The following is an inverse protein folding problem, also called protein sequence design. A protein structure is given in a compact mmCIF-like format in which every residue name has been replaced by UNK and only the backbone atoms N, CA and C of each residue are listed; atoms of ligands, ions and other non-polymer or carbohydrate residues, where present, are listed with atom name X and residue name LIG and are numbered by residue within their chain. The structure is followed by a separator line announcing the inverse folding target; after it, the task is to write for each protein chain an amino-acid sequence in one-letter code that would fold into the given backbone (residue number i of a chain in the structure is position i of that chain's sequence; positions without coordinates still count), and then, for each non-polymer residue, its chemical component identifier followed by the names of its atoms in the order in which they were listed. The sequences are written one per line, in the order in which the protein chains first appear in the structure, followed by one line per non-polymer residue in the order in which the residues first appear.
data_IF_350252039314
#
_entry.id   IF_350252039314
#
_cell.length_a   1.000
_cell.length_b   1.000
_cell.length_c   1.000
_cell.angle_alpha   90.00
_cell.angle_beta   90.00
_cell.angle_gamma   90.00
#
_symmetry.space_group_name_H-M   'P 1'
#
loop_
_entity.id
_entity.type
_entity.pdbx_description
1 polymer ?
#
# COMPACT_ATOMS: atom_id res chain seq x y z
N UNK A 1 -7.87 7.23 17.29
CA UNK A 1 -6.77 6.94 16.73
C UNK A 1 -5.65 5.81 17.80
N UNK A 2 -5.61 4.25 17.12
CA UNK A 2 -5.10 3.15 17.96
C UNK A 2 -3.78 3.27 17.30
N UNK A 3 -2.89 3.56 18.63
CA UNK A 3 -1.58 3.26 18.13
C UNK A 3 -1.33 2.57 18.73
N UNK A 4 -0.70 1.15 17.17
CA UNK A 4 -0.21 0.18 17.43
C UNK A 4 1.32 0.34 16.86
N UNK A 5 1.85 0.14 18.46
CA UNK A 5 3.26 -0.29 18.50
C UNK A 5 3.68 -1.62 18.34
N UNK A 6 4.03 -2.11 16.93
CA UNK A 6 4.61 -3.47 16.31
C UNK A 6 6.24 -3.76 16.41
N UNK A 7 6.54 -4.43 17.79
CA UNK A 7 7.60 -5.12 17.71
C UNK A 7 8.37 -5.05 15.93
N UNK A 8 9.53 -4.78 15.85
CA UNK A 8 9.96 -5.46 14.04
C UNK A 8 10.23 -6.57 13.52
N UNK A 9 9.97 -7.36 14.62
CA UNK A 9 9.92 -8.86 13.95
C UNK A 9 8.54 -9.74 13.95
N UNK A 10 7.65 -9.07 13.65
CA UNK A 10 6.12 -10.13 13.39
C UNK A 10 5.47 -9.77 12.80
N UNK A 11 5.41 -8.73 11.78
CA UNK A 11 4.89 -9.00 10.50
C UNK A 11 5.02 -10.39 9.31
N UNK A 12 4.80 -11.05 8.33
CA UNK A 12 5.11 -11.18 7.66
C UNK A 12 5.18 -10.38 6.28
N UNK A 13 6.27 -10.72 5.44
CA UNK A 13 6.42 -9.89 4.78
C UNK A 13 5.13 -9.50 3.66
N UNK A 14 5.04 -8.64 2.83
CA UNK A 14 3.75 -8.17 1.81
C UNK A 14 3.23 -9.15 0.96
N UNK A 15 2.25 -8.90 0.48
CA UNK A 15 1.49 -10.25 -0.03
C UNK A 15 2.04 -10.43 -1.67
N UNK A 16 2.19 -9.34 -1.71
CA UNK A 16 2.61 -9.04 -3.38
C UNK A 16 4.19 -9.41 -3.21
N UNK A 17 5.03 -10.07 -4.55
CA UNK A 17 6.66 -9.91 -4.69
C UNK A 17 7.27 -8.77 -5.27
N UNK A 18 5.95 -7.95 -5.40
CA UNK A 18 6.58 -6.57 -6.88
C UNK A 18 6.57 -5.88 -5.74
N UNK A 19 5.98 -6.15 -4.23
CA UNK A 19 6.27 -4.73 -3.25
C UNK A 19 7.34 -4.58 -2.41
N UNK A 20 8.46 -3.83 -3.02
CA UNK A 20 10.20 -4.07 -2.61
C UNK A 20 10.25 -2.25 -2.61
N UNK A 21 11.60 -2.24 -1.88
CA UNK A 21 12.24 -0.92 -2.22
C UNK A 21 12.23 -0.10 -3.67
N UNK A 22 12.49 -1.10 -4.83
CA UNK A 22 12.82 -0.42 -5.87
C UNK A 22 11.23 0.07 -6.64
N UNK A 23 9.79 -0.98 -5.85
CA UNK A 23 8.67 0.14 -6.54
C UNK A 23 8.38 1.39 -5.94
N UNK A 24 9.20 2.11 -6.82
CA UNK A 24 8.77 3.75 -6.07
C UNK A 24 9.31 4.23 -7.63
N UNK A 25 8.52 5.77 -7.64
CA UNK A 25 9.13 6.61 -9.06
C UNK A 25 10.35 6.86 -8.61
N UNK A 26 11.03 7.41 -9.43
CA UNK A 26 12.86 8.15 -9.92
C UNK A 26 12.79 9.26 -9.17
N UNK A 27 11.88 10.04 -9.16
CA UNK A 27 11.50 11.30 -8.24
C UNK A 27 11.88 11.56 -6.68
N UNK A 28 11.45 10.58 -5.63
CA UNK A 28 11.75 9.98 -4.75
C UNK A 28 12.98 9.49 -4.00
N UNK A 29 13.78 8.67 -5.11
CA UNK A 29 15.30 8.65 -4.89
C UNK A 29 16.12 9.50 -5.03
N UNK A 30 15.96 10.91 -6.36
CA UNK A 30 16.89 11.93 -6.26
C UNK A 30 16.02 12.98 -5.62
N UNK A 31 14.94 12.94 -5.02
CA UNK A 31 14.55 13.94 -3.86
C UNK A 31 15.39 13.52 -2.71
N UNK A 32 15.45 12.30 -2.30
CA UNK A 32 16.36 11.97 -1.52
C UNK A 32 17.60 12.22 -1.47
N UNK A 33 18.41 11.81 -2.37
CA UNK A 33 19.18 12.27 -2.80
C UNK A 33 19.40 13.66 -2.62
N UNK A 34 19.06 14.91 -2.86
CA UNK A 34 19.03 16.10 -2.51
C UNK A 34 18.80 16.58 -1.17
N UNK A 35 18.05 15.78 -0.29
CA UNK A 35 17.68 16.01 1.09
C UNK A 35 19.27 15.70 1.66
N UNK A 36 20.15 14.44 1.54
CA UNK A 36 20.99 13.71 1.89
C UNK A 36 21.98 14.98 1.34
N UNK A 37 22.53 15.14 0.34
CA UNK A 37 23.53 16.20 0.22
C UNK A 37 23.40 17.28 0.71
N UNK A 38 22.37 17.83 1.18
CA UNK A 38 22.02 19.34 2.37
C UNK A 38 22.24 18.39 3.68
N UNK A 39 22.36 17.39 4.17
CA UNK A 39 22.37 16.79 5.35
C UNK A 39 21.03 16.99 5.96
N UNK A 40 20.03 16.79 5.48
CA UNK A 40 18.28 16.79 5.71
C UNK A 40 17.64 15.99 5.65
N UNK A 41 18.44 14.79 5.40
CA UNK A 41 17.73 13.10 5.36
C UNK A 41 17.19 12.61 6.85
N UNK A 42 18.06 12.94 7.52
CA UNK A 42 17.78 12.74 9.05
C UNK A 42 16.78 13.49 9.44
N UNK A 43 16.66 14.70 9.39
CA UNK A 43 15.66 15.68 10.01
C UNK A 43 13.94 14.75 10.28
N UNK A 44 13.76 15.32 11.61
CA UNK A 44 12.35 14.60 12.09
C UNK A 44 11.47 15.54 10.69
N UNK A 45 10.55 14.32 10.25
CA UNK A 45 9.69 14.75 9.33
C UNK A 45 8.29 14.34 9.95
N UNK A 46 7.23 14.42 9.21
CA UNK A 46 5.61 14.29 9.35
C UNK A 46 4.92 14.46 7.87
N UNK A 47 4.64 13.27 7.20
CA UNK A 47 3.95 12.88 6.08
C UNK A 47 2.56 12.57 6.00
N UNK A 48 1.41 13.07 5.57
CA UNK A 48 0.18 12.81 5.72
C UNK A 48 -0.20 12.14 4.04
N UNK A 49 -0.84 11.13 4.45
CA UNK A 49 -1.14 10.15 3.05
C UNK A 49 -2.94 10.71 3.44
N UNK A 50 -3.11 11.61 2.58
CA UNK A 50 -4.60 11.22 1.92
C UNK A 50 -5.33 11.33 0.68
N UNK A 51 -6.37 11.39 0.51
CA UNK A 51 -6.71 11.44 -0.77
C UNK A 51 -8.05 13.12 -1.10
N UNK A 52 -7.93 13.56 -2.18
CA UNK A 52 -8.47 14.56 -2.70
C UNK A 52 -10.25 14.80 -2.81
N UNK A 53 -10.41 13.86 -3.74
CA UNK A 53 -11.54 13.59 -3.86
C UNK A 53 -12.09 12.23 -3.86
N UNK A 54 -13.85 12.02 -3.61
CA UNK A 54 -14.48 11.04 -3.03
C UNK A 54 -14.26 10.35 -4.47
N UNK A 55 -13.87 8.76 -5.22
CA UNK A 55 -14.67 8.19 -6.45
C UNK A 55 -15.94 7.74 -6.35
N UNK A 56 -16.11 7.38 -7.63
CA UNK A 56 -17.63 7.94 -8.35
C UNK A 56 -18.22 8.92 -8.13
N UNK A 57 -18.29 10.14 -7.87
CA UNK A 57 -18.82 10.90 -7.47
C UNK A 57 -19.75 10.96 -6.05
N UNK A 58 -19.35 10.22 -4.93
CA UNK A 58 -19.84 9.41 -3.61
C UNK A 58 -19.19 10.19 -2.91
N UNK A 59 -19.77 10.47 -1.87
CA UNK A 59 -19.47 11.12 -0.42
C UNK A 59 -18.78 10.54 0.31
N UNK A 60 -18.39 9.67 0.44
CA UNK A 60 -17.29 8.46 1.45
C UNK A 60 -16.17 8.00 0.62
N UNK A 61 -15.41 7.09 1.28
CA UNK A 61 -14.21 6.37 0.60
C UNK A 61 -14.02 5.33 1.64
N UNK A 62 -14.14 3.94 1.48
CA UNK A 62 -13.73 2.88 2.59
C UNK A 62 -12.63 2.83 2.43
N UNK A 63 -11.81 3.40 3.88
CA UNK A 63 -10.38 3.22 3.70
C UNK A 63 -9.59 1.41 4.03
N UNK A 64 -8.73 1.12 2.92
CA UNK A 64 -8.18 -0.13 2.60
C UNK A 64 -6.63 0.11 2.38
N UNK A 65 -5.87 -1.32 2.86
CA UNK A 65 -5.03 -1.06 2.28
C UNK A 65 -3.54 -0.81 3.12
N UNK A 66 -4.15 -0.58 4.95
CA UNK A 66 -3.18 -0.65 5.89
C UNK A 66 -2.28 -2.03 6.14
N UNK A 67 -3.27 -3.07 5.95
CA UNK A 67 -2.20 -4.22 6.52
C UNK A 67 -0.79 -4.26 5.36
N UNK A 68 -0.85 -4.16 4.39
CA UNK A 68 -0.08 -4.21 3.19
C UNK A 68 1.42 -2.87 3.16
N UNK A 69 0.53 -1.99 3.39
CA UNK A 69 1.61 -0.54 4.31
C UNK A 69 1.95 -0.80 5.34
N UNK A 70 1.90 -1.40 6.47
CA UNK A 70 2.33 -1.82 7.86
C UNK A 70 3.70 -2.44 7.22
N UNK A 71 3.13 -3.78 6.83
CA UNK A 71 4.21 -4.76 6.34
C UNK A 71 5.60 -4.09 5.36
N UNK A 72 5.09 -3.36 4.46
CA UNK A 72 6.57 -2.63 3.58
C UNK A 72 7.03 -1.75 4.43
N UNK A 73 6.15 -0.88 5.12
CA UNK A 73 7.10 -0.23 6.29
C UNK A 73 8.19 -1.10 6.83
N UNK A 74 7.42 -1.92 7.46
CA UNK A 74 8.58 -2.60 8.70
C UNK A 74 9.70 -3.63 7.75
N UNK A 75 9.36 -3.96 6.54
CA UNK A 75 10.25 -4.73 6.20
C UNK A 75 11.03 -4.11 4.66
N UNK A 76 10.94 -2.33 4.54
CA UNK A 76 11.57 -1.23 3.98
C UNK A 76 13.00 -1.71 3.80
N UNK A 77 13.70 -1.52 3.19
CA UNK A 77 14.92 -1.77 2.50
C UNK A 77 15.59 -1.86 1.60
N UNK A 78 16.72 -1.21 0.78
CA UNK A 78 17.54 -1.53 -0.66
C UNK A 78 18.65 -2.91 -0.11
N UNK A 79 18.09 -3.71 -1.09
CA UNK A 79 19.39 -5.02 -1.14
C UNK A 79 20.73 -4.21 -1.66
N UNK A 80 21.55 -5.09 -1.89
CA UNK A 80 22.74 -4.56 -2.44
C UNK A 80 22.37 -4.34 -3.60
N UNK A 81 21.89 -5.78 -4.64
CA UNK A 81 21.47 -5.81 -6.11
C UNK A 81 21.12 -4.33 -6.41
N UNK A 82 19.80 -3.96 -5.60
CA UNK A 82 18.82 -2.91 -5.89
C UNK A 82 19.67 -1.62 -5.83
N UNK A 83 20.77 -1.68 -5.04
CA UNK A 83 21.87 -0.24 -4.90
C UNK A 83 22.91 -0.45 -6.49
N UNK A 84 23.53 -1.31 -6.88
CA UNK A 84 23.89 -2.04 -8.02
C UNK A 84 23.06 -1.64 -9.73
N UNK A 85 21.76 -2.17 -9.57
CA UNK A 85 20.99 -1.31 -10.14
C UNK A 85 20.70 0.22 -10.56
N UNK A 86 20.40 0.60 -9.15
CA UNK A 86 20.06 2.25 -9.34
C UNK A 86 22.00 2.58 -9.96
N UNK A 87 23.02 2.43 -9.45
CA UNK A 87 24.15 3.05 -9.41
C UNK A 87 24.49 3.11 -11.13
N UNK A 88 24.08 2.23 -11.82
CA UNK A 88 24.21 1.90 -13.09
C UNK A 88 23.13 2.56 -14.35
N UNK A 89 22.31 3.19 -13.23
CA UNK A 89 21.24 4.08 -13.76
C UNK A 89 21.62 5.65 -14.78
N UNK A 90 21.48 5.51 -15.80
CA UNK A 90 22.24 7.49 -15.93
C UNK A 90 21.43 8.49 -15.10
N UNK A 91 20.48 8.26 -14.81
CA UNK A 91 19.61 9.19 -13.78
C UNK A 91 20.90 9.53 -12.61
N UNK A 92 21.22 8.31 -11.97
CA UNK A 92 21.92 8.35 -10.75
C UNK A 92 23.52 8.28 -10.57
N UNK A 93 23.58 8.49 -12.14
CA UNK A 93 25.64 7.80 -11.91
C UNK A 93 26.04 9.14 -11.55
N UNK A 94 25.85 10.27 -11.65
CA UNK A 94 25.92 11.52 -10.58
C UNK A 94 26.42 11.70 -9.29
N UNK A 95 25.35 10.52 -8.52
CA UNK A 95 25.08 10.58 -6.61
C UNK A 95 26.75 9.86 -6.24
N UNK A 96 26.36 10.70 -4.79
CA UNK A 96 27.91 10.66 -4.38
C UNK A 96 27.66 9.06 -3.74
N UNK A 97 28.83 8.34 -4.17
CA UNK A 97 28.85 6.79 -2.90
C UNK A 97 28.45 6.16 -1.78
N UNK A 98 28.29 7.76 -0.74
CA UNK A 98 27.90 8.09 0.28
C UNK A 98 26.13 7.59 0.42
N UNK A 99 25.79 8.40 -0.48
CA UNK A 99 23.90 8.07 -0.70
C UNK A 99 23.96 6.58 -0.91
N UNK A 100 24.49 6.27 -1.81
CA UNK A 100 24.39 4.71 -1.93
C UNK A 100 25.20 3.61 -0.76
N UNK A 101 25.67 3.73 -0.19
CA UNK A 101 25.45 3.44 1.32
C UNK A 101 24.83 3.91 2.13
N UNK A 102 24.09 5.47 1.96
CA UNK A 102 22.84 5.68 3.07
C UNK A 102 21.80 4.87 2.49
N UNK A 103 21.12 4.14 1.58
CA UNK A 103 20.31 4.02 1.05
C UNK A 103 20.74 2.30 1.69
N UNK A 104 21.27 1.58 1.81
CA UNK A 104 21.56 -0.04 2.15
C UNK A 104 21.61 0.05 3.90
N UNK A 105 22.29 1.35 4.61
CA UNK A 105 21.91 1.12 5.50
C UNK A 105 20.68 1.65 6.24
N UNK A 106 19.59 1.97 5.20
CA UNK A 106 18.05 2.26 6.23
C UNK A 106 17.38 1.77 7.51
N UNK A 107 17.81 2.87 8.18
CA UNK A 107 16.40 1.85 9.42
C UNK A 107 15.22 2.28 9.64
N UNK A 108 14.52 1.42 9.64
CA UNK A 108 12.99 1.82 10.20
C UNK A 108 12.26 1.85 11.62
N UNK A 109 13.69 1.06 12.27
CA UNK A 109 13.00 1.62 13.50
C UNK A 109 12.74 2.87 14.58
N UNK A 110 13.37 3.73 13.93
CA UNK A 110 12.72 5.04 14.00
C UNK A 110 11.43 5.59 13.41
N UNK A 111 10.79 4.86 12.57
CA UNK A 111 9.32 5.30 11.40
C UNK A 111 8.05 4.93 13.05
N UNK A 112 7.20 6.18 13.18
CA UNK A 112 5.98 5.66 13.28
C UNK A 112 4.66 6.00 12.92
N UNK A 113 4.03 5.28 12.61
CA UNK A 113 2.81 5.15 12.23
C UNK A 113 1.58 5.33 12.46
N UNK A 114 0.56 6.02 12.11
CA UNK A 114 -0.45 6.60 12.86
C UNK A 114 -1.32 6.56 11.71
N UNK A 115 -2.89 5.77 11.70
CA UNK A 115 -3.43 5.12 10.64
C UNK A 115 -5.11 5.16 11.00
N UNK A 116 -6.09 5.23 10.47
CA UNK A 116 -7.57 4.92 10.81
C UNK A 116 -7.28 3.46 10.68
N UNK A 117 -8.16 2.81 11.55
CA UNK A 117 -9.11 1.37 11.08
C UNK A 117 -9.35 0.97 9.73
N UNK A 118 -8.57 0.23 9.62
CA UNK A 118 -9.45 -0.52 7.80
C UNK A 118 -10.76 -0.77 7.91
N UNK A 119 -11.47 -0.52 6.85
CA UNK A 119 -12.78 -0.64 6.48
C UNK A 119 -13.45 0.81 7.10
N UNK A 120 -12.80 1.77 7.76
CA UNK A 120 -13.36 3.18 8.57
C UNK A 120 -13.32 3.78 6.72
N UNK A 121 -15.23 4.32 6.97
CA UNK A 121 -15.53 5.67 6.20
C UNK A 121 -14.03 7.04 6.28
N UNK A 122 -13.63 7.29 5.32
CA UNK A 122 -13.15 8.38 5.80
C UNK A 122 -13.17 9.49 3.99
N UNK A 123 -13.41 10.54 4.61
CA UNK A 123 -13.20 11.55 3.77
C UNK A 123 -12.36 12.76 2.74
N UNK A 124 -12.39 13.58 2.12
CA UNK A 124 -11.44 13.37 1.48
C UNK A 124 -10.47 14.84 2.50
N UNK A 125 -9.54 14.96 2.38
CA UNK A 125 -8.54 16.05 2.85
C UNK A 125 -8.49 15.29 4.54
N UNK A 126 -8.51 14.48 5.08
CA UNK A 126 -8.33 13.62 6.25
C UNK A 126 -7.21 12.85 5.72
N UNK A 127 -6.00 12.84 7.34
CA UNK A 127 -4.82 11.84 6.63
C UNK A 127 -5.74 10.45 7.31
N UNK A 128 -5.22 9.95 6.02
CA UNK A 128 -5.47 8.41 6.24
C UNK A 128 -4.09 7.65 6.95
N UNK A 129 -3.09 7.87 6.80
CA UNK A 129 -2.11 7.54 7.69
C UNK A 129 -1.07 8.60 8.03
N UNK A 130 -0.24 8.65 8.91
CA UNK A 130 0.44 9.96 9.30
C UNK A 130 1.70 9.16 9.73
N UNK A 131 3.32 9.16 9.05
CA UNK A 131 4.31 8.81 9.02
C UNK A 131 4.88 9.94 9.84
N UNK A 132 5.64 9.20 10.48
CA UNK A 132 6.56 10.40 11.55
C UNK A 132 8.15 9.60 11.48
N UNK A 133 9.24 10.24 11.02
CA UNK A 133 10.64 9.64 11.22
C UNK A 133 11.51 10.93 10.48
N UNK A 134 12.70 9.85 9.86
CA UNK A 134 13.95 10.28 8.91
C UNK A 134 13.55 10.79 7.82
N UNK A 135 13.55 12.45 7.35
CA UNK A 135 12.90 12.80 5.95
C UNK A 135 13.48 11.76 4.50
N UNK A 136 14.60 11.32 4.61
CA UNK A 136 14.86 10.73 3.88
C UNK A 136 13.58 9.23 3.29
N UNK A 137 13.56 8.50 4.65
CA UNK A 137 12.93 7.97 4.68
C UNK A 137 11.36 7.56 4.35
N UNK A 138 10.56 8.67 5.40
CA UNK A 138 9.81 9.10 4.94
C UNK A 138 8.80 9.56 3.42
N UNK A 139 10.38 10.19 2.49
CA UNK A 139 9.93 10.75 1.70
C UNK A 139 10.13 9.42 0.10
N UNK A 140 11.05 8.39 0.62
CA UNK A 140 11.26 6.78 -0.11
C UNK A 140 9.63 6.00 -0.12
N UNK A 141 9.49 6.52 0.96
CA UNK A 141 7.63 5.25 1.21
C UNK A 141 6.44 6.15 0.22
N UNK A 142 6.44 7.04 0.29
CA UNK A 142 5.24 7.93 -0.54
C UNK A 142 4.64 7.38 -1.25
N UNK A 143 5.38 6.91 -2.48
CA UNK A 143 4.73 6.05 -3.93
C UNK A 143 4.24 4.85 -3.67
N UNK A 144 5.13 3.70 -2.95
CA UNK A 144 4.46 2.30 -2.05
C UNK A 144 3.44 2.44 -1.89
N UNK A 145 3.27 3.53 -0.69
CA UNK A 145 2.05 3.66 0.21
C UNK A 145 1.14 4.05 -0.46
N UNK A 146 1.03 5.02 -0.95
CA UNK A 146 -0.02 5.44 -2.24
C UNK A 146 -0.44 4.17 -3.14
N UNK A 147 -0.17 3.79 -3.52
CA UNK A 147 -0.47 2.51 -4.07
C UNK A 147 -1.27 1.40 -3.60
N UNK A 148 -0.69 0.75 -2.25
CA UNK A 148 -1.15 0.62 -1.54
C UNK A 148 -2.47 0.34 -1.13
N UNK A 149 -2.84 2.01 -0.44
CA UNK A 149 -3.79 2.59 -0.38
C UNK A 149 -5.03 2.62 -1.39
N UNK A 150 -4.69 2.94 -2.30
CA UNK A 150 -5.43 3.42 -3.63
C UNK A 150 -6.15 2.11 -3.97
N UNK A 151 -5.87 1.48 -4.68
CA UNK A 151 -6.84 0.15 -5.40
C UNK A 151 -8.01 -0.70 -4.51
N UNK A 152 -7.03 -0.74 -2.95
CA UNK A 152 -7.82 -1.34 -2.01
C UNK A 152 -9.06 -0.61 -1.94
N UNK A 153 -8.72 0.72 -1.62
CA UNK A 153 -9.65 1.68 -0.87
C UNK A 153 -10.84 2.04 -2.37
N UNK A 154 -10.70 1.68 -3.49
CA UNK A 154 -11.33 2.35 -4.85
C UNK A 154 -12.31 1.00 -4.70
N UNK A 155 -11.74 0.09 -4.48
CA UNK A 155 -12.43 -1.45 -5.08
C UNK A 155 -13.44 -1.79 -3.42
N UNK A 156 -13.35 -1.57 -2.36
CA UNK A 156 -13.73 -1.18 -1.11
C UNK A 156 -15.22 -0.90 -1.04
N UNK A 157 -14.68 0.37 -1.61
CA UNK A 157 -15.50 2.04 -1.53
C UNK A 157 -16.37 1.55 -2.56
N UNK A 158 -15.95 0.88 -4.00
CA UNK A 158 -17.01 0.55 -5.08
C UNK A 158 -18.13 -0.77 -5.01
N UNK A 159 -17.45 -1.69 -3.82
CA UNK A 159 -18.22 -2.81 -3.24
C UNK A 159 -19.09 -2.51 -2.21
N UNK A 160 -18.91 -1.82 -1.26
CA UNK A 160 -19.93 -1.34 -0.42
C UNK A 160 -20.98 -0.64 -0.93
N UNK A 161 -21.17 0.30 -2.00
CA UNK A 161 -21.68 0.83 -2.64
C UNK A 161 -22.90 -0.36 -3.65
N UNK A 162 -22.18 -1.14 -4.33
CA UNK A 162 -23.03 -2.39 -4.90
C UNK A 162 -24.52 -2.88 -3.20
N UNK A 163 -22.96 -3.15 -2.23
CA UNK A 163 -24.15 -3.85 -1.41
C UNK A 163 -25.26 -2.71 -0.91
N UNK A 164 -24.88 -1.77 -0.42
CA UNK A 164 -26.10 -0.91 -0.09
C UNK A 164 -27.35 -0.86 -1.12
N UNK A 165 -26.73 -0.61 -2.36
CA UNK A 165 -27.99 -0.86 -3.82
C UNK A 165 -28.86 -1.90 -3.80
N UNK A 166 -27.89 -3.21 -3.37
CA UNK A 166 -28.33 -4.62 -4.31
C UNK A 166 -29.06 -5.25 -2.46
N UNK A 167 -29.02 -4.57 -1.52
CA UNK A 167 -29.90 -5.21 -0.36
C UNK A 167 -31.33 -5.36 -0.72
N UNK A 168 -31.98 -6.21 -0.06
CA UNK A 168 -31.18 -7.40 0.97
C UNK A 168 -30.37 -8.38 -0.06
N UNK A 169 -30.41 -8.49 -1.44
CA UNK A 169 -29.54 -9.50 -2.57
C UNK A 169 -28.35 -9.67 -1.50
N UNK A 170 -27.58 -10.49 -1.48
CA UNK A 170 -26.28 -11.11 -1.88
C UNK A 170 -25.24 -10.65 -2.78
N UNK A 171 -24.23 -9.67 -2.39
CA UNK A 171 -23.07 -9.96 -3.40
C UNK A 171 -22.22 -10.71 -3.57
N UNK A 172 -21.60 -11.51 -4.44
CA UNK A 172 -20.39 -12.34 -4.79
C UNK A 172 -19.78 -11.49 -5.93
N UNK A 173 -18.01 -11.47 -5.52
CA UNK A 173 -17.29 -11.72 -6.21
C UNK A 173 -16.71 -12.92 -7.28
N UNK A 174 -16.82 -12.08 -8.49
CA UNK A 174 -16.41 -13.16 -9.77
C UNK A 174 -15.55 -12.85 -10.75
N UNK A 175 -14.74 -11.78 -10.58
CA UNK A 175 -14.36 -11.13 -11.39
C UNK A 175 -12.40 -11.86 -11.91
N UNK A 176 -12.18 -12.88 -10.96
CA UNK A 176 -10.62 -12.82 -11.23
C UNK A 176 -9.91 -13.03 -12.31
N UNK A 177 -11.17 -13.92 -13.62
CA UNK A 177 -10.14 -13.90 -15.15
C UNK A 177 -10.35 -12.31 -15.94
N UNK A 178 -10.39 -11.57 -15.29
CA UNK A 178 -11.06 -10.20 -16.05
C UNK A 178 -10.32 -9.43 -15.39
N UNK A 179 -9.44 -9.91 -13.88
CA UNK A 179 -9.02 -8.63 -13.50
C UNK A 179 -7.21 -7.92 -14.24
N UNK A 180 -6.79 -6.90 -13.46
CA UNK A 180 -5.89 -6.57 -13.92
C UNK A 180 -4.68 -7.16 -13.16
N UNK A 181 -4.39 -8.39 -13.97
CA UNK A 181 -3.28 -9.24 -13.41
C UNK A 181 -3.48 -10.16 -12.03
N UNK A 182 -2.63 -11.21 -12.11
CA UNK A 182 -3.21 -11.81 -10.34
C UNK A 182 -3.28 -11.15 -8.92
N UNK A 183 -2.57 -10.38 -9.05
CA UNK A 183 -2.26 -9.16 -7.85
C UNK A 183 -3.67 -8.06 -7.38
N UNK A 184 -3.89 -8.31 -8.96
CA UNK A 184 -5.34 -7.20 -8.91
C UNK A 184 -6.62 -7.68 -8.46
N UNK A 185 -6.17 -9.24 -8.89
CA UNK A 185 -7.46 -10.58 -8.65
C UNK A 185 -7.14 -10.47 -7.53
N UNK A 186 -6.49 -11.01 -6.74
CA UNK A 186 -6.58 -11.34 -5.20
C UNK A 186 -6.97 -9.93 -4.41
N UNK A 187 -6.23 -9.01 -4.40
CA UNK A 187 -6.62 -7.39 -3.67
C UNK A 187 -8.29 -6.88 -4.31
N UNK A 188 -8.22 -7.73 -5.52
CA UNK A 188 -10.00 -6.91 -5.62
C UNK A 188 -10.99 -8.20 -4.96
N UNK A 189 -10.82 -9.21 -4.75
CA UNK A 189 -11.15 -10.38 -4.06
C UNK A 189 -11.22 -10.24 -2.43
N UNK A 190 -10.48 -10.06 -1.65
CA UNK A 190 -10.22 -9.29 -1.01
C UNK A 190 -10.55 -8.25 0.03
N UNK A 191 -10.74 -6.69 -0.53
CA UNK A 191 -11.58 -5.61 -0.39
C UNK A 191 -12.58 -5.34 -0.91
N UNK A 192 -12.95 -6.55 -2.16
CA UNK A 192 -14.30 -6.73 -2.25
C UNK A 192 -15.53 -7.18 -0.74
N UNK A 193 -14.70 -8.46 -0.32
CA UNK A 193 -15.52 -8.80 1.19
C UNK A 193 -15.39 -7.93 2.17
N UNK A 194 -13.98 -6.81 2.18
CA UNK A 194 -14.22 -5.67 3.37
C UNK A 194 -15.21 -4.61 2.98
N UNK A 195 -15.37 -4.48 1.80
CA UNK A 195 -16.37 -3.46 1.15
C UNK A 195 -17.85 -4.30 1.33
N UNK A 196 -17.98 -5.20 1.68
CA UNK A 196 -19.28 -6.06 2.08
C UNK A 196 -19.93 -7.19 1.43
N UNK A 197 -18.91 -7.87 0.26
CA UNK A 197 -19.21 -8.89 -0.55
C UNK A 197 -19.31 -9.64 0.51
N UNK A 198 -20.60 -10.67 0.23
CA UNK A 198 -20.26 -12.51 1.22
C UNK A 198 -19.44 -13.13 0.47
N UNK A 199 -18.80 -13.52 -0.52
CA UNK A 199 -18.26 -14.41 -1.17
C UNK A 199 -17.22 -14.36 -2.37
N UNK A 200 -16.43 -15.09 -3.02
CA UNK A 200 -15.45 -14.89 -4.14
C UNK A 200 -15.43 -16.46 -4.62
N UNK A 201 -15.48 -16.05 -6.04
CA UNK A 201 -14.87 -17.15 -6.67
C UNK A 201 -13.38 -17.64 -6.80
N UNK A 202 -12.75 -16.73 -6.18
CA UNK A 202 -11.43 -16.65 -6.28
C UNK A 202 -10.86 -17.90 -5.27
N UNK A 203 -10.25 -19.00 -5.61
CA UNK A 203 -9.90 -19.78 -4.39
C UNK A 203 -9.00 -19.59 -3.89
N UNK A 204 -7.99 -18.48 -4.64
CA UNK A 204 -6.11 -18.47 -4.15
C UNK A 204 -6.71 -17.39 -2.94
N UNK A 205 -7.61 -16.55 -3.42
CA UNK A 205 -8.03 -15.45 -2.13
C UNK A 205 -8.94 -16.14 -0.94
N UNK A 206 -9.71 -17.39 -0.79
CA UNK A 206 -10.75 -18.00 0.14
C UNK A 206 -9.47 -18.59 0.62
N UNK A 207 -8.44 -18.95 0.11
CA UNK A 207 -7.75 -19.74 1.28
C UNK A 207 -7.16 -18.67 2.47
N UNK A 208 -6.50 -17.82 1.66
CA UNK A 208 -5.33 -16.74 2.28
C UNK A 208 -5.93 -15.87 3.41
N UNK A 209 -7.39 -14.89 2.67
CA UNK A 209 -7.68 -14.39 3.28
C UNK A 209 -9.50 -15.08 4.02
N UNK A 210 -9.34 -16.47 4.31
CA UNK A 210 -10.58 -17.18 4.84
C UNK A 210 -11.84 -16.51 4.48
N UNK A 211 -12.00 -15.91 2.79
CA UNK A 211 -13.07 -15.70 2.36
C UNK A 211 -14.30 -17.20 1.59
N UNK A 212 -15.48 -16.46 2.17
CA UNK A 212 -16.43 -17.83 1.41
C UNK A 212 -16.40 -17.94 0.18
N UNK A 213 -15.98 -19.46 -0.48
CA UNK A 213 -16.15 -19.78 -1.70
C UNK A 213 -17.05 -20.18 -2.12
N UNK A 214 -17.37 -19.51 -3.55
CA UNK A 214 -18.85 -19.87 -4.13
C UNK A 214 -18.60 -20.07 -5.95
N UNK A 215 -19.27 -20.70 -6.05
CA UNK A 215 -19.09 -20.95 -8.06
C UNK A 215 -20.16 -21.02 -8.89
N UNK A 216 -20.33 -20.92 -9.76
CA UNK A 216 -21.38 -21.41 -10.52
C UNK A 216 -20.94 -22.39 -11.57
N UNK A 217 -21.83 -23.24 -12.40
CA UNK A 217 -21.33 -23.46 -13.72
C UNK A 217 -20.94 -23.25 -14.60
N UNK A 218 -20.24 -23.50 -15.75
CA UNK A 218 -20.54 -22.35 -17.48
C UNK A 218 -21.46 -23.62 -17.74
N UNK A 219 -22.16 -22.28 -18.46
CA UNK A 219 -22.68 -23.26 -19.97
C UNK A 219 -21.84 -23.23 -21.23
N UNK A 220 -21.75 -24.78 -21.58
CA UNK A 220 -21.15 -25.14 -22.96
C UNK A 220 -22.16 -24.67 -23.78
#
# INVERSE_FOLDING_TARGET
MTTTTASPSSLPPPSSNFVRALLTDLYQITMTYAHWKIGKHDESAAFELFFRKNPFKGQYTVFCGLDECLKHSQSFGFTQDDVDYLKSTPALQHCDEGFFEYLLNLDTSQLKVYALSEGTLAFPKIPLLILEGPLGLCQLLETTLLNLVNFPSLIATNASRMVLRAHPASCVEFGLRRAQGPDGACSASKYSYVGGFGATSNVQAGKDFGIPIVGTHARK
#
